data_IF_424630974716
#
_entry.id   IF_424630974716
#
_cell.length_a   1.000
_cell.length_b   1.000
_cell.length_c   1.000
_cell.angle_alpha   90.00
_cell.angle_beta   90.00
_cell.angle_gamma   90.00
#
_symmetry.space_group_name_H-M   'P 1'
#
loop_
_entity.id
_entity.type
_entity.pdbx_description
1 polymer ?
#
# COMPACT_ATOMS: atom_id res chain seq x y z
N UNK A 1 -10.47 1.79 0.89
CA UNK A 1 -9.29 1.41 0.38
C UNK A 1 -8.77 0.11 0.43
N UNK A 2 -7.87 -0.86 -0.41
CA UNK A 2 -7.10 -2.27 -0.19
C UNK A 2 -6.15 -2.50 -0.75
N UNK A 3 -5.42 -3.34 0.05
CA UNK A 3 -4.02 -3.35 -0.33
C UNK A 3 -3.45 -4.72 0.07
N UNK A 4 -4.10 -5.90 -0.25
CA UNK A 4 -4.57 -7.04 -0.63
C UNK A 4 -3.13 -7.56 -1.94
N UNK A 5 -2.79 -8.51 -2.29
CA UNK A 5 -1.16 -8.57 -3.09
C UNK A 5 -2.03 -9.33 -4.75
N UNK A 6 -3.10 -8.08 -4.55
CA UNK A 6 -4.41 -8.49 -5.79
C UNK A 6 -3.48 -7.59 -7.48
N UNK A 7 -2.50 -7.78 -7.28
CA UNK A 7 -0.92 -7.88 -8.10
C UNK A 7 -0.63 -9.32 -8.76
N UNK A 8 -0.61 -10.58 -7.62
CA UNK A 8 -0.66 -11.92 -8.23
C UNK A 8 -1.92 -12.77 -8.33
N UNK A 9 -2.98 -12.53 -9.20
CA UNK A 9 -3.97 -13.67 -8.73
C UNK A 9 -3.71 -15.06 -8.51
N UNK A 10 -2.40 -15.62 -8.51
CA UNK A 10 -2.32 -16.89 -8.11
C UNK A 10 -1.54 -16.96 -6.56
N UNK A 11 -0.33 -16.20 -6.36
CA UNK A 11 -0.18 -16.17 -4.96
C UNK A 11 -0.59 -15.32 -3.95
N UNK A 12 -1.35 -14.17 -4.09
CA UNK A 12 -1.27 -12.70 -3.64
C UNK A 12 -2.89 -13.52 -3.03
N UNK A 13 -4.26 -13.62 -3.66
CA UNK A 13 -5.51 -13.14 -3.65
C UNK A 13 -5.68 -14.63 -3.05
N UNK A 14 -7.04 -14.76 -2.44
CA UNK A 14 -7.62 -16.22 -1.98
C UNK A 14 -8.80 -15.41 -2.73
N UNK A 15 -9.22 -16.86 -2.84
CA UNK A 15 -10.97 -16.99 -3.48
C UNK A 15 -11.70 -16.71 -2.33
N UNK A 16 -12.64 -16.30 -2.72
CA UNK A 16 -13.36 -15.94 -1.50
C UNK A 16 -14.49 -17.43 -1.67
N UNK A 17 -14.75 -18.07 -0.29
CA UNK A 17 -15.40 -19.66 0.05
C UNK A 17 -14.14 -20.35 0.64
N UNK A 18 -12.92 -20.08 0.35
CA UNK A 18 -11.73 -21.46 0.64
C UNK A 18 -11.56 -20.84 2.06
N UNK A 19 -10.61 -21.93 2.88
CA UNK A 19 -9.72 -21.92 3.94
C UNK A 19 -8.65 -22.01 3.10
N UNK A 20 -7.87 -21.43 3.91
CA UNK A 20 -6.12 -21.37 3.62
C UNK A 20 -5.98 -22.47 2.89
N UNK A 21 -5.91 -23.70 3.80
CA UNK A 21 -5.58 -25.21 3.09
C UNK A 21 -6.36 -26.07 2.21
N UNK A 22 -7.47 -25.53 2.07
CA UNK A 22 -8.60 -25.53 0.98
C UNK A 22 -7.75 -24.68 -0.42
N UNK A 23 -7.40 -23.00 -0.10
CA UNK A 23 -6.60 -22.61 -1.06
C UNK A 23 -5.34 -23.02 -1.48
N UNK A 24 -4.49 -23.36 -0.90
CA UNK A 24 -3.10 -23.96 -0.42
C UNK A 24 -3.45 -25.07 -1.63
N UNK A 25 -3.96 -26.19 -1.86
CA UNK A 25 -4.68 -27.22 -2.28
C UNK A 25 -5.06 -26.58 -4.08
N UNK A 26 -5.96 -25.83 -4.05
CA UNK A 26 -6.59 -25.76 -5.15
C UNK A 26 -5.33 -25.19 -6.19
N UNK A 27 -4.64 -24.27 -5.52
CA UNK A 27 -3.58 -23.45 -6.03
C UNK A 27 -2.49 -24.07 -6.80
N UNK A 28 -2.01 -25.39 -6.04
CA UNK A 28 -1.48 -26.09 -6.62
C UNK A 28 -2.06 -26.95 -7.76
N UNK A 29 -3.19 -27.72 -7.73
CA UNK A 29 -3.62 -28.55 -7.95
C UNK A 29 -4.55 -28.22 -9.06
N UNK A 30 -5.00 -27.11 -9.63
CA UNK A 30 -5.84 -26.03 -10.55
C UNK A 30 -5.70 -24.96 -10.19
N UNK A 31 -4.31 -24.49 -10.86
CA UNK A 31 -3.96 -23.07 -10.95
C UNK A 31 -4.66 -22.18 -11.87
N UNK A 32 -5.04 -22.60 -12.42
CA UNK A 32 -6.34 -21.64 -13.74
C UNK A 32 -7.32 -21.28 -12.89
N UNK A 33 -8.06 -22.76 -12.51
CA UNK A 33 -9.17 -22.06 -11.64
C UNK A 33 -9.13 -21.61 -10.76
N UNK A 34 -7.90 -21.23 -10.19
CA UNK A 34 -7.40 -20.62 -8.76
C UNK A 34 -7.42 -19.40 -9.03
N UNK A 35 -6.90 -18.74 -10.35
CA UNK A 35 -6.21 -17.50 -10.85
C UNK A 35 -8.28 -16.82 -11.60
N UNK A 36 -8.90 -17.76 -12.16
CA UNK A 36 -10.06 -17.24 -12.56
C UNK A 36 -10.65 -16.92 -11.37
N UNK A 37 -11.22 -17.82 -10.29
CA UNK A 37 -11.87 -17.56 -9.15
C UNK A 37 -11.27 -16.56 -8.22
N UNK A 38 -9.66 -16.34 -8.15
CA UNK A 38 -9.56 -15.14 -7.53
C UNK A 38 -10.06 -14.26 -7.90
N UNK A 39 -9.96 -13.72 -9.95
CA UNK A 39 -10.58 -12.60 -10.31
C UNK A 39 -11.80 -12.32 -10.79
N UNK A 40 -13.05 -13.23 -10.00
CA UNK A 40 -14.40 -13.45 -9.64
C UNK A 40 -14.44 -12.54 -8.56
N UNK A 41 -13.31 -12.66 -7.18
CA UNK A 41 -13.84 -12.96 -5.86
C UNK A 41 -13.35 -11.10 -6.15
N UNK A 42 -12.09 -10.90 -6.96
CA UNK A 42 -11.68 -9.18 -7.00
C UNK A 42 -13.03 -8.56 -7.55
N UNK A 43 -13.50 -8.56 -8.45
CA UNK A 43 -14.63 -8.49 -9.14
C UNK A 43 -15.97 -7.96 -7.59
N UNK A 44 -16.32 -9.13 -6.88
CA UNK A 44 -17.40 -8.78 -5.76
C UNK A 44 -16.87 -7.94 -5.04
N UNK A 45 -15.48 -8.01 -4.64
CA UNK A 45 -15.00 -7.07 -3.72
C UNK A 45 -14.90 -5.41 -4.24
N UNK A 46 -14.31 -5.71 -5.51
CA UNK A 46 -14.75 -3.68 -6.37
C UNK A 46 -15.65 -3.05 -5.70
N UNK A 47 -16.78 -4.16 -6.32
CA UNK A 47 -18.44 -3.88 -6.46
C UNK A 47 -18.88 -3.36 -5.16
N UNK A 48 -17.91 -4.11 -3.71
CA UNK A 48 -18.76 -4.15 -2.46
C UNK A 48 -17.89 -2.47 -2.46
N UNK A 49 -16.54 -2.52 -2.31
CA UNK A 49 -16.21 -0.69 -2.91
C UNK A 49 -16.66 0.12 -3.08
N UNK A 50 -17.05 -0.13 -4.56
CA UNK A 50 -17.73 0.91 -5.26
C UNK A 50 -19.21 1.52 -4.61
N UNK A 51 -19.55 0.25 -4.06
CA UNK A 51 -21.23 0.44 -3.12
C UNK A 51 -20.45 1.66 -2.00
N UNK A 52 -19.51 0.90 -0.96
CA UNK A 52 -19.04 2.24 -0.19
C UNK A 52 -18.92 3.30 -0.66
N UNK A 53 -18.41 3.80 -2.18
CA UNK A 53 -18.67 5.15 -3.19
C UNK A 53 -19.87 5.77 -2.89
N UNK A 54 -20.48 4.88 -3.32
CA UNK A 54 -22.12 5.06 -3.75
C UNK A 54 -22.96 5.81 -2.94
N UNK A 55 -22.40 5.00 -1.13
CA UNK A 55 -23.29 5.65 0.01
C UNK A 55 -21.97 6.55 0.63
N UNK A 56 -21.34 7.38 0.12
CA UNK A 56 -20.53 8.57 0.84
C UNK A 56 -19.18 8.09 1.23
N UNK A 57 -18.89 7.47 0.94
CA UNK A 57 -17.47 6.91 1.49
C UNK A 57 -16.02 7.86 0.79
N UNK A 58 -14.91 8.25 1.10
CA UNK A 58 -13.84 8.01 0.74
C UNK A 58 -13.31 6.86 0.16
N UNK A 59 -13.24 6.58 -1.02
CA UNK A 59 -12.70 5.79 -1.96
C UNK A 59 -11.44 5.47 -2.52
N UNK A 60 -10.27 4.49 -2.76
CA UNK A 60 -9.49 4.71 -3.74
C UNK A 60 -8.56 3.79 -3.76
N UNK A 61 -8.18 3.47 -4.53
CA UNK A 61 -6.68 2.85 -5.02
C UNK A 61 -6.16 2.59 -4.35
N UNK A 62 -5.15 1.79 -3.56
CA UNK A 62 -4.08 2.05 -3.42
C UNK A 62 -2.60 1.13 -4.39
N UNK A 63 -2.68 0.92 -5.59
CA UNK A 63 -1.57 0.93 -6.22
C UNK A 63 -1.70 -1.08 -6.23
N UNK A 64 -1.76 -1.91 -5.60
CA UNK A 64 -2.24 -3.50 -6.15
C UNK A 64 -2.71 -3.49 -7.31
N UNK A 65 -3.11 -2.88 -8.00
CA UNK A 65 -3.91 -3.24 -9.58
C UNK A 65 -5.44 -3.76 -9.51
N UNK A 66 -5.58 -3.93 -8.05
CA UNK A 66 -7.24 -4.63 -7.90
C UNK A 66 -8.53 -4.00 -9.01
N UNK A 67 -8.79 -3.07 -8.86
CA UNK A 67 -9.22 -2.54 -10.05
C UNK A 67 -9.33 -3.42 -11.63
N UNK A 68 -7.98 -3.61 -11.85
CA UNK A 68 -7.96 -4.23 -13.01
C UNK A 68 -8.10 -5.88 -13.14
N UNK A 69 -7.73 -6.55 -11.93
CA UNK A 69 -8.10 -7.57 -11.24
C UNK A 69 -9.66 -7.76 -11.60
N UNK A 70 -10.38 -7.15 -11.11
CA UNK A 70 -12.06 -6.80 -10.97
C UNK A 70 -12.43 -6.24 -12.47
N UNK A 71 -11.70 -5.66 -13.24
CA UNK A 71 -12.41 -5.87 -14.83
C UNK A 71 -11.71 -7.29 -15.15
N UNK A 72 -10.92 -7.80 -15.37
CA UNK A 72 -10.51 -9.60 -14.98
C UNK A 72 -11.88 -10.52 -14.82
N UNK A 73 -12.29 -10.23 -13.86
CA UNK A 73 -13.47 -10.87 -13.20
C UNK A 73 -14.60 -10.73 -14.02
N UNK A 74 -15.17 -9.47 -14.63
CA UNK A 74 -16.19 -9.24 -15.35
C UNK A 74 -16.70 -8.08 -14.78
N UNK A 75 -16.27 -7.26 -14.05
CA UNK A 75 -16.85 -6.00 -13.52
C UNK A 75 -16.92 -5.05 -14.49
N UNK A 76 -17.65 -4.38 -14.80
CA UNK A 76 -17.44 -3.09 -16.22
C UNK A 76 -16.86 -2.02 -15.53
N UNK A 77 -15.56 -1.66 -17.09
CA UNK A 77 -14.76 -1.10 -17.08
C UNK A 77 -14.84 0.44 -15.88
N UNK A 78 -16.16 1.02 -16.03
CA UNK A 78 -16.68 2.09 -15.78
C UNK A 78 -16.81 1.93 -14.08
N UNK A 79 -17.38 0.56 -13.45
CA UNK A 79 -17.64 0.40 -12.33
C UNK A 79 -16.40 0.04 -11.30
N UNK A 80 -15.51 -0.49 -12.06
CA UNK A 80 -13.57 -0.95 -11.42
C UNK A 80 -13.47 0.43 -11.24
N UNK A 81 -13.31 1.34 -12.23
CA UNK A 81 -12.21 2.78 -11.80
C UNK A 81 -13.44 3.64 -11.68
N UNK A 82 -14.34 3.69 -11.25
CA UNK A 82 -15.23 4.63 -10.73
C UNK A 82 -14.35 5.04 -9.54
N UNK A 83 -13.49 4.90 -8.56
CA UNK A 83 -13.06 5.69 -7.75
C UNK A 83 -11.16 5.65 -8.19
N UNK A 84 -10.75 6.61 -7.47
CA UNK A 84 -9.13 6.85 -8.49
C UNK A 84 -8.17 6.47 -7.78
N UNK A 85 -6.67 6.14 -8.43
CA UNK A 85 -6.04 6.05 -7.52
C UNK A 85 -5.41 6.74 -6.60
N UNK A 86 -4.43 6.37 -5.48
CA UNK A 86 -4.03 6.95 -4.77
C UNK A 86 -2.85 8.34 -4.76
N UNK A 87 -2.60 7.80 -5.96
CA UNK A 87 -1.61 8.85 -6.84
C UNK A 87 -1.90 10.11 -6.89
N UNK A 88 -2.70 9.59 -7.95
CA UNK A 88 -3.43 11.21 -8.81
C UNK A 88 -4.55 11.54 -7.22
N UNK A 89 -5.06 10.98 -6.67
CA UNK A 89 -5.97 11.43 -5.79
C UNK A 89 -5.04 12.42 -4.63
N UNK A 90 -4.14 12.25 -4.23
CA UNK A 90 -3.60 12.85 -2.92
C UNK A 90 -2.13 12.86 -2.79
N UNK A 91 -1.16 12.28 -3.30
CA UNK A 91 0.38 12.05 -3.56
C UNK A 91 1.01 12.62 -4.60
N UNK A 92 0.36 13.38 -5.87
CA UNK A 92 0.92 13.54 -6.98
C UNK A 92 1.78 14.99 -6.52
N UNK A 93 1.02 15.65 -6.04
CA UNK A 93 1.49 17.26 -5.73
C UNK A 93 2.88 16.93 -4.34
N UNK A 94 2.63 15.78 -4.61
CA UNK A 94 4.09 15.97 -3.01
C UNK A 94 5.21 15.51 -4.17
N UNK A 95 4.85 14.84 -5.25
CA UNK A 95 5.87 14.43 -6.62
C UNK A 95 6.59 15.33 -6.90
N UNK A 96 5.49 16.68 -7.42
CA UNK A 96 6.20 17.48 -8.05
C UNK A 96 7.03 18.47 -6.91
N UNK A 97 7.04 18.29 -5.70
CA UNK A 97 7.95 18.60 -5.36
C UNK A 97 9.63 17.73 -5.14
N UNK A 98 9.59 16.84 -5.74
CA UNK A 98 10.44 15.85 -5.78
C UNK A 98 10.78 15.21 -4.15
N UNK A 99 9.49 15.16 -3.83
CA UNK A 99 9.06 14.13 -2.35
C UNK A 99 9.24 12.96 -2.50
N UNK A 100 9.60 11.54 -1.92
CA UNK A 100 9.38 10.68 -1.98
C UNK A 100 9.97 10.10 -1.41
N UNK A 101 9.85 8.47 -0.93
CA UNK A 101 9.75 7.79 0.27
C UNK A 101 11.11 7.65 0.22
N UNK A 102 12.11 8.31 0.70
CA UNK A 102 13.25 8.54 1.24
C UNK A 102 13.82 8.09 2.40
N UNK A 103 14.88 6.87 2.38
CA UNK A 103 15.10 6.31 3.12
C UNK A 103 16.41 6.07 3.53
N UNK A 104 16.80 5.73 4.83
CA UNK A 104 18.37 5.02 5.13
C UNK A 104 18.12 3.97 6.10
N UNK A 105 19.20 3.64 6.32
CA UNK A 105 19.24 2.12 7.17
C UNK A 105 20.80 2.36 8.01
N UNK A 106 21.06 2.22 9.12
CA UNK A 106 22.68 1.93 10.16
C UNK A 106 23.35 0.92 9.82
N UNK A 107 24.25 0.67 9.17
CA UNK A 107 24.98 -0.79 9.23
C UNK A 107 25.70 -1.16 10.36
N UNK A 108 26.01 -0.37 11.31
CA UNK A 108 26.23 -0.18 12.48
C UNK A 108 25.53 -1.63 13.31
N UNK A 109 24.25 -1.30 12.92
CA UNK A 109 22.85 -2.20 13.40
C UNK A 109 22.54 -1.89 14.91
N UNK A 110 23.15 -0.52 15.16
CA UNK A 110 23.00 0.59 16.76
C UNK A 110 21.87 1.27 16.05
N UNK A 111 20.35 1.11 17.42
CA UNK A 111 19.41 2.15 16.79
C UNK A 111 19.94 3.28 17.12
N UNK A 112 20.97 3.65 17.66
CA UNK A 112 21.07 5.53 18.49
C UNK A 112 21.56 5.68 17.12
N UNK A 113 22.60 5.55 16.02
CA UNK A 113 22.59 6.49 14.84
C UNK A 113 21.21 6.76 14.11
N UNK A 114 20.29 5.70 14.00
CA UNK A 114 18.73 6.64 13.72
C UNK A 114 18.49 7.31 14.65
N UNK A 115 18.83 7.37 15.87
CA UNK A 115 18.11 8.74 16.81
C UNK A 115 19.01 10.22 16.69
N UNK A 116 20.40 9.59 15.90
CA UNK A 116 21.12 10.54 16.10
C UNK A 116 21.41 11.09 14.14
N UNK A 117 20.63 10.39 13.12
CA UNK A 117 20.51 11.34 11.86
C UNK A 117 18.86 11.85 11.76
N UNK A 118 17.78 11.24 12.90
CA UNK A 118 16.42 12.03 12.93
C UNK A 118 16.98 13.29 13.56
N UNK A 119 17.92 13.40 14.70
CA UNK A 119 17.59 14.90 15.02
C UNK A 119 18.39 15.60 14.26
N UNK A 120 19.38 15.51 13.56
CA UNK A 120 20.72 16.09 12.29
C UNK A 120 19.29 16.41 11.35
N UNK A 121 17.94 15.99 11.16
CA UNK A 121 16.59 16.03 9.82
C UNK A 121 16.33 17.12 10.69
N UNK A 122 15.90 16.98 11.87
CA UNK A 122 15.14 18.08 12.48
C UNK A 122 15.87 19.14 12.58
N UNK A 123 16.87 19.30 12.95
CA UNK A 123 18.05 20.96 12.74
C UNK A 123 18.16 21.26 11.57
N UNK A 124 18.26 20.30 10.55
CA UNK A 124 18.22 20.88 9.09
C UNK A 124 16.97 21.71 8.32
N UNK A 125 15.68 20.95 8.91
CA UNK A 125 14.44 21.44 8.63
C UNK A 125 13.81 21.33 10.02
N UNK A 126 14.03 23.35 10.78
CA UNK A 126 13.32 23.33 11.64
C UNK A 126 12.09 23.91 11.26
N UNK A 127 11.40 24.15 10.50
CA UNK A 127 10.33 25.36 10.42
C UNK A 127 9.24 23.91 10.16
N UNK A 128 9.51 22.70 9.44
CA UNK A 128 8.92 21.54 9.10
C UNK A 128 8.25 21.33 10.39
N UNK A 129 7.34 21.50 10.75
CA UNK A 129 6.06 20.65 11.81
C UNK A 129 5.53 19.51 11.68
N UNK A 130 5.68 19.40 10.22
CA UNK A 130 4.93 18.27 9.63
C UNK A 130 6.18 16.82 9.71
N UNK A 131 7.41 17.14 9.16
CA UNK A 131 8.72 16.30 9.59
C UNK A 131 9.24 16.35 10.87
N UNK A 132 9.09 17.26 11.81
CA UNK A 132 9.67 17.12 12.86
C UNK A 132 8.23 16.37 14.02
N UNK A 133 6.86 16.57 13.75
CA UNK A 133 5.67 15.37 14.17
C UNK A 133 6.39 14.19 13.41
N UNK A 134 6.45 13.91 12.27
CA UNK A 134 6.74 12.30 11.95
C UNK A 134 7.90 11.30 12.72
N UNK A 135 9.35 12.78 12.49
CA UNK A 135 10.08 11.87 13.60
C UNK A 135 10.22 11.49 14.61
N UNK A 136 9.55 12.39 15.54
CA UNK A 136 8.73 11.87 16.72
C UNK A 136 7.76 10.35 16.72
N UNK A 137 6.85 10.35 15.86
CA UNK A 137 5.97 9.82 16.13
C UNK A 137 6.47 8.31 15.21
N UNK A 138 7.71 8.16 14.77
CA UNK A 138 8.03 7.26 14.16
C UNK A 138 9.09 6.96 15.11
N UNK A 139 9.91 7.32 16.23
CA UNK A 139 10.71 7.07 17.37
C UNK A 139 9.60 6.28 18.24
N UNK A 140 8.49 6.76 18.38
CA UNK A 140 7.35 6.34 19.37
C UNK A 140 6.74 5.08 18.74
N UNK A 141 6.69 4.84 17.73
CA UNK A 141 5.04 3.91 17.14
C UNK A 141 6.35 2.91 16.34
N UNK A 142 7.18 3.24 16.21
CA UNK A 142 8.09 2.00 14.87
C UNK A 142 8.95 1.40 15.48
N UNK A 143 8.60 0.10 15.56
CA UNK A 143 10.10 -0.74 16.19
C UNK A 143 10.87 -1.18 15.03
N UNK A 144 12.08 -1.16 14.92
CA UNK A 144 13.41 -1.50 14.28
C UNK A 144 12.74 -3.15 13.96
N UNK A 145 13.31 -3.42 12.45
CA UNK A 145 13.55 -4.84 11.87
C UNK A 145 14.54 -5.13 11.10
N UNK A 146 15.46 -6.08 11.74
CA UNK A 146 16.74 -6.08 10.95
C UNK A 146 17.62 -5.24 11.43
N UNK A 147 18.54 -4.23 10.46
CA UNK A 147 19.45 -2.68 10.71
C UNK A 147 18.30 -1.73 10.77
N UNK A 148 18.48 -1.16 12.22
CA UNK A 148 17.48 0.11 12.27
C UNK A 148 17.99 0.89 11.02
N UNK A 149 16.40 1.16 10.77
CA UNK A 149 15.95 2.31 9.41
C UNK A 149 15.35 3.44 9.42
N UNK A 150 15.02 4.09 9.05
CA UNK A 150 14.01 5.23 8.88
C UNK A 150 13.65 5.72 7.58
N UNK A 151 11.91 5.71 7.52
CA UNK A 151 11.74 6.00 5.86
C UNK A 151 11.61 7.85 6.43
N UNK A 152 11.73 8.60 5.58
CA UNK A 152 11.31 10.01 5.35
C UNK A 152 11.15 10.81 4.19
N UNK A 153 9.90 11.67 3.78
CA UNK A 153 9.82 12.08 2.87
C UNK A 153 10.52 12.99 2.47
N UNK A 154 11.34 12.90 2.28
CA UNK A 154 12.02 14.70 1.97
C UNK A 154 12.56 15.23 0.36
N UNK A 155 11.75 16.41 -0.19
CA UNK A 155 11.75 16.57 -1.28
C UNK A 155 13.12 17.09 -1.95
N UNK A 156 13.00 18.10 -3.11
CA UNK A 156 13.85 18.51 -3.68
C UNK A 156 14.92 19.75 -2.99
N UNK A 157 16.19 19.92 -2.55
CA UNK A 157 16.62 20.44 -2.10
C UNK A 157 17.99 21.21 -2.39
#
# INVERSE_FOLDING_TARGET
>A
TDQTSAHDPLGGYVPVGLTLDKAAELRTSAPEDYVKRSYASMAAHVEAMAGFLDAGSVVFDYGNNLRAGAEQGGLSHDRAYSYPGFVPAFIRPMFCEGKGPFRWAALSGDPADILVTDRAVAQLFPDDERLAKWLRLAEERVAFQGLPARICWLGYG
#
